data_IF_645727531055
#
_entry.id   IF_645727531055
#
_cell.length_a   1.000
_cell.length_b   1.000
_cell.length_c   1.000
_cell.angle_alpha   90.00
_cell.angle_beta   90.00
_cell.angle_gamma   90.00
#
_symmetry.space_group_name_H-M   'P 1'
#
loop_
_entity.id
_entity.type
_entity.pdbx_description
1 polymer ?
#
# COMPACT_ATOMS: atom_id res chain seq x y z
N UNK A 1 -13.96 14.32 7.87
CA UNK A 1 -15.24 13.99 7.32
C UNK A 1 -14.79 14.58 6.02
N UNK A 2 -14.85 16.12 6.32
CA UNK A 2 -15.17 17.15 5.20
C UNK A 2 -13.85 16.92 4.02
N UNK A 3 -12.89 16.65 4.60
CA UNK A 3 -11.58 16.81 3.05
C UNK A 3 -11.49 15.55 3.00
N UNK A 4 -12.07 14.21 3.49
CA UNK A 4 -11.91 12.98 2.88
C UNK A 4 -13.34 13.47 1.86
N UNK A 5 -14.24 14.27 2.02
CA UNK A 5 -15.38 13.71 0.79
C UNK A 5 -14.80 14.56 0.29
N UNK A 6 -14.12 15.90 0.30
CA UNK A 6 -13.58 16.93 -0.91
C UNK A 6 -12.59 16.34 -1.49
N UNK A 7 -11.90 15.39 -0.86
CA UNK A 7 -10.74 14.41 -1.84
C UNK A 7 -11.63 13.29 -2.95
N UNK A 8 -12.83 12.63 -2.08
CA UNK A 8 -13.50 12.63 -3.33
C UNK A 8 -14.11 12.52 -4.29
N UNK A 9 -14.80 14.19 -3.81
CA UNK A 9 -15.02 14.77 -4.55
C UNK A 9 -14.35 15.51 -5.81
N UNK A 10 -12.84 15.63 -5.58
CA UNK A 10 -11.76 15.46 -6.40
C UNK A 10 -11.71 14.81 -7.54
N UNK A 11 -11.66 13.69 -6.85
CA UNK A 11 -11.80 12.41 -7.46
C UNK A 11 -12.61 12.41 -8.54
N UNK A 12 -13.72 12.07 -8.53
CA UNK A 12 -15.08 12.53 -9.05
C UNK A 12 -14.67 13.64 -10.12
N UNK A 13 -14.88 14.67 -9.68
CA UNK A 13 -14.87 15.63 -10.74
C UNK A 13 -13.54 15.53 -12.16
N UNK A 14 -12.12 14.94 -11.55
CA UNK A 14 -11.19 14.45 -12.61
C UNK A 14 -11.83 13.56 -13.10
N UNK A 15 -11.94 12.53 -12.87
CA UNK A 15 -12.52 11.53 -14.13
C UNK A 15 -14.06 12.09 -14.71
N UNK A 16 -14.92 12.72 -14.80
CA UNK A 16 -16.22 13.13 -14.82
C UNK A 16 -15.81 13.99 -16.34
N UNK A 17 -14.88 15.08 -15.62
CA UNK A 17 -14.82 16.64 -16.42
C UNK A 17 -13.26 16.65 -17.54
N UNK A 18 -12.86 15.61 -16.89
CA UNK A 18 -11.24 15.38 -17.56
C UNK A 18 -10.74 13.67 -18.86
N UNK A 19 -11.55 12.47 -18.15
CA UNK A 19 -11.86 11.75 -18.56
C UNK A 19 -12.91 11.15 -19.47
N UNK A 20 -14.31 12.46 -18.96
CA UNK A 20 -15.51 12.07 -19.67
C UNK A 20 -16.17 10.81 -19.12
N UNK A 21 -16.01 10.43 -18.14
CA UNK A 21 -16.63 9.09 -17.72
C UNK A 21 -17.90 9.14 -17.66
N UNK A 22 -18.64 7.84 -17.79
CA UNK A 22 -19.98 8.30 -16.67
C UNK A 22 -20.28 8.17 -15.51
N UNK A 23 -21.08 8.07 -15.26
CA UNK A 23 -21.51 8.34 -13.75
C UNK A 23 -21.52 7.08 -13.00
N UNK A 24 -21.25 6.02 -13.34
CA UNK A 24 -21.25 4.77 -12.73
C UNK A 24 -19.33 4.69 -13.19
N UNK A 25 -19.08 5.01 -14.09
CA UNK A 25 -17.38 4.93 -14.58
C UNK A 25 -16.77 5.96 -13.22
N UNK A 26 -17.00 7.12 -13.57
CA UNK A 26 -16.34 7.73 -12.51
C UNK A 26 -16.80 7.47 -10.79
N UNK A 27 -17.84 6.83 -10.42
CA UNK A 27 -18.03 5.96 -9.24
C UNK A 27 -17.34 4.99 -8.35
N UNK A 28 -16.77 4.82 -9.76
CA UNK A 28 -15.88 3.34 -9.70
C UNK A 28 -14.32 3.46 -9.42
N UNK A 29 -14.13 4.77 -10.44
CA UNK A 29 -12.81 5.35 -9.98
C UNK A 29 -12.79 5.80 -9.19
N UNK A 30 -13.50 6.70 -8.33
CA UNK A 30 -13.52 7.16 -7.16
C UNK A 30 -13.30 6.00 -5.84
N UNK A 31 -14.34 5.19 -5.50
CA UNK A 31 -13.48 3.74 -5.00
C UNK A 31 -12.46 3.40 -5.23
N UNK A 32 -11.90 2.64 -6.44
CA UNK A 32 -10.80 2.54 -6.75
C UNK A 32 -9.63 3.08 -6.61
N UNK A 33 -9.16 4.71 -6.51
CA UNK A 33 -8.76 5.48 -6.14
C UNK A 33 -8.47 5.92 -4.81
N UNK A 34 -9.41 6.00 -4.27
CA UNK A 34 -9.68 6.87 -2.96
C UNK A 34 -9.24 5.30 -1.98
N UNK A 35 -9.85 3.90 -2.27
CA UNK A 35 -9.21 2.89 -1.35
C UNK A 35 -7.58 2.17 -1.63
N UNK A 36 -7.27 2.94 -2.87
CA UNK A 36 -5.88 2.79 -2.95
C UNK A 36 -4.92 3.16 -1.92
N UNK A 37 -5.45 4.99 -2.19
CA UNK A 37 -4.44 5.56 -0.95
C UNK A 37 -5.07 5.50 0.31
N UNK A 38 -6.16 5.37 0.51
CA UNK A 38 -6.70 4.91 1.92
C UNK A 38 -5.44 2.98 2.69
N UNK A 39 -5.29 2.88 1.45
CA UNK A 39 -4.79 1.54 2.09
C UNK A 39 -3.49 1.62 2.35
N UNK A 40 -2.49 2.68 1.52
CA UNK A 40 -1.36 2.90 1.69
C UNK A 40 -1.11 3.50 2.46
N UNK A 41 -1.90 4.76 3.27
CA UNK A 41 -2.35 5.51 4.64
C UNK A 41 -2.19 4.41 6.02
N UNK A 42 -2.75 3.67 5.75
CA UNK A 42 -3.44 2.43 6.66
C UNK A 42 -2.04 1.19 6.94
N UNK A 43 -1.29 1.55 5.98
CA UNK A 43 -0.32 0.43 5.66
C UNK A 43 0.90 0.95 6.40
N UNK A 44 0.91 2.45 5.90
CA UNK A 44 1.90 3.29 6.71
C UNK A 44 2.26 3.37 7.83
N UNK A 45 0.69 3.75 8.44
CA UNK A 45 0.50 3.58 9.96
C UNK A 45 0.63 2.82 10.38
N UNK A 46 0.47 1.05 10.02
CA UNK A 46 0.02 0.16 11.03
C UNK A 46 2.49 -0.23 10.84
N UNK A 47 2.95 0.10 9.23
CA UNK A 47 4.19 -0.33 10.00
C UNK A 47 5.17 0.76 11.04
N UNK A 48 4.52 1.71 10.86
CA UNK A 48 5.25 3.05 11.83
C UNK A 48 4.83 2.33 13.22
N UNK A 49 3.34 1.92 13.30
CA UNK A 49 3.09 1.42 15.02
C UNK A 49 3.94 0.05 15.20
N UNK A 50 4.75 -1.00 14.62
CA UNK A 50 5.87 -1.86 14.37
C UNK A 50 7.06 -1.34 14.87
N UNK A 51 7.10 -0.06 14.29
CA UNK A 51 8.67 0.32 14.68
C UNK A 51 8.74 0.84 15.76
N UNK A 52 7.35 1.51 16.28
CA UNK A 52 7.53 1.44 18.07
C UNK A 52 7.23 0.35 18.82
N UNK A 53 7.41 -0.69 18.07
CA UNK A 53 7.20 -2.19 19.22
C UNK A 53 5.55 -2.19 19.17
N UNK A 54 4.39 -1.70 19.09
CA UNK A 54 3.16 -1.60 19.83
C UNK A 54 2.35 -3.07 18.70
N UNK A 55 2.37 -2.98 17.71
CA UNK A 55 2.52 -4.47 16.93
C UNK A 55 3.55 -5.08 16.61
N UNK A 56 2.63 -6.60 16.09
CA UNK A 56 3.72 -7.18 15.21
C UNK A 56 3.38 -7.17 13.88
N UNK A 57 4.29 -7.06 12.58
CA UNK A 57 4.18 -6.93 11.22
C UNK A 57 3.83 -8.05 10.70
N UNK A 58 3.07 -8.16 9.95
CA UNK A 58 2.34 -9.30 9.06
C UNK A 58 2.80 -8.91 7.61
N UNK A 59 4.50 -9.89 6.61
CA UNK A 59 4.72 -9.54 5.69
C UNK A 59 4.46 -9.95 5.03
N UNK A 60 3.01 -10.80 5.21
CA UNK A 60 2.41 -11.29 3.93
C UNK A 60 1.68 -11.06 2.70
N UNK A 61 1.72 -11.48 1.54
CA UNK A 61 1.03 -10.09 0.43
C UNK A 61 0.13 -10.45 0.24
N UNK A 62 -0.49 -11.94 0.78
CA UNK A 62 -1.68 -12.44 0.63
C UNK A 62 -2.75 -11.35 2.02
N UNK A 63 -2.44 -11.68 2.92
CA UNK A 63 -3.15 -10.59 3.61
C UNK A 63 -2.83 -9.13 3.29
N UNK A 64 -1.93 -8.53 2.80
CA UNK A 64 -1.86 -7.64 2.12
C UNK A 64 -2.94 -7.37 1.41
N UNK A 65 -3.27 -8.06 0.16
CA UNK A 65 -4.24 -7.77 -0.81
C UNK A 65 -5.64 -8.20 -0.17
N UNK A 66 -5.76 -8.85 1.12
CA UNK A 66 -7.22 -9.22 0.99
C UNK A 66 -7.81 -7.56 2.04
N UNK A 67 -6.55 -7.43 2.53
CA UNK A 67 -6.66 -6.07 3.42
C UNK A 67 -7.05 -5.20 2.70
N UNK A 68 -6.49 -4.38 1.44
CA UNK A 68 -6.85 -4.00 0.94
C UNK A 68 -8.26 -4.00 -0.21
N UNK A 69 -8.36 -5.07 -0.27
CA UNK A 69 -10.19 -5.48 -0.63
C UNK A 69 -10.93 -5.13 0.30
N UNK A 70 -10.89 -5.43 1.65
CA UNK A 70 -11.54 -5.01 3.03
C UNK A 70 -11.72 -3.83 3.07
N UNK A 71 -10.60 -3.02 3.15
CA UNK A 71 -10.40 -1.10 2.79
C UNK A 71 -11.76 -0.89 2.09
N UNK A 72 -11.57 -1.59 0.66
CA UNK A 72 -12.25 -0.82 -0.60
C UNK A 72 -13.84 -1.34 -0.39
N UNK A 73 -14.11 -2.45 0.35
CA UNK A 73 -15.53 -2.38 0.62
C UNK A 73 -15.86 -2.08 1.63
N UNK A 74 -15.37 -1.53 2.51
CA UNK A 74 -15.62 -0.36 3.67
C UNK A 74 -15.80 0.74 3.48
N UNK A 75 -14.56 1.46 2.25
CA UNK A 75 -14.58 2.69 1.74
C UNK A 75 -15.78 2.97 0.76
N UNK A 76 -16.09 2.10 0.04
CA UNK A 76 -17.01 2.03 -1.43
C UNK A 76 -18.41 1.95 -0.15
N UNK A 77 -18.82 1.50 0.50
CA UNK A 77 -20.31 1.46 1.61
C UNK A 77 -20.64 2.09 2.30
N UNK A 78 -19.49 2.57 3.07
CA UNK A 78 -19.75 4.25 4.47
C UNK A 78 -19.63 5.39 3.22
N UNK A 79 -18.49 5.33 2.38
CA UNK A 79 -18.54 6.78 2.06
C UNK A 79 -18.67 7.35 0.13
N UNK A 80 -18.59 6.25 -0.46
CA UNK A 80 -18.68 6.50 -1.89
C UNK A 80 -19.72 6.46 -2.18
N UNK A 81 -20.72 4.98 -1.78
CA UNK A 81 -22.02 4.74 -2.39
C UNK A 81 -22.99 5.62 -2.55
N UNK A 82 -22.93 6.14 -1.71
CA UNK A 82 -24.56 7.19 -0.87
C UNK A 82 -23.91 8.68 -1.66
N UNK A 83 -23.02 8.44 -2.57
CA UNK A 83 -22.32 10.25 -2.98
C UNK A 83 -22.45 11.59 -2.30
N UNK A 84 -22.72 11.18 -1.28
CA UNK A 84 -22.74 12.27 0.13
C UNK A 84 -21.79 13.57 -0.39
N UNK A 85 -20.70 13.07 -0.70
CA UNK A 85 -19.37 13.92 -0.89
C UNK A 85 -20.54 15.05 -2.05
N UNK A 86 -20.92 14.56 -3.11
CA UNK A 86 -21.43 15.66 -3.75
C UNK A 86 -22.45 16.34 -3.51
N UNK A 87 -22.72 16.85 -1.88
CA UNK A 87 -23.86 17.66 -1.73
C UNK A 87 -23.27 18.73 -0.40
N UNK A 88 -21.84 18.33 -0.43
CA UNK A 88 -21.17 19.68 0.32
C UNK A 88 -21.48 21.06 -0.37
N UNK A 89 -21.58 21.14 -1.85
CA UNK A 89 -21.28 21.98 -2.44
C UNK A 89 -19.67 22.46 -2.16
N UNK A 90 -19.08 22.00 -2.58
CA UNK A 90 -17.55 21.93 -3.01
C UNK A 90 -17.62 22.24 -4.67
N UNK A 91 -16.56 23.43 -4.79
CA UNK A 91 -16.01 24.14 -5.48
C UNK A 91 -14.63 22.93 -6.34
N UNK A 92 -14.53 23.43 -7.55
CA UNK A 92 -13.11 22.80 -8.60
C UNK A 92 -12.38 24.28 -8.34
N UNK A 93 -11.43 24.26 -7.43
CA UNK A 93 -10.41 25.02 -7.28
C UNK A 93 -8.87 24.41 -7.76
N UNK A 94 -7.71 25.25 -7.69
CA UNK A 94 -6.52 25.02 -7.89
C UNK A 94 -5.72 24.27 -7.23
N UNK A 95 -6.21 25.11 -5.81
CA UNK A 95 -5.11 24.93 -4.47
C UNK A 95 -5.44 23.50 -3.64
N UNK A 96 -6.74 22.98 -3.51
CA UNK A 96 -6.74 21.79 -3.02
C UNK A 96 -6.55 20.96 -4.09
N UNK A 97 -6.31 20.91 -5.22
CA UNK A 97 -5.91 19.59 -6.23
C UNK A 97 -4.49 19.92 -5.68
N UNK A 98 -3.72 20.81 -6.03
CA UNK A 98 -2.42 21.03 -5.41
C UNK A 98 -1.59 20.14 -4.12
N UNK A 99 -2.94 20.77 -3.11
CA UNK A 99 -2.65 20.10 -1.93
C UNK A 99 -2.76 18.35 -2.17
N UNK A 100 -4.08 18.07 -2.54
CA UNK A 100 -3.68 16.35 -2.87
C UNK A 100 -2.85 15.85 -3.22
N UNK A 101 -2.43 16.49 -4.60
CA UNK A 101 -0.72 15.99 -4.88
C UNK A 101 0.28 15.97 -4.21
N UNK A 102 0.34 17.01 -3.61
CA UNK A 102 1.44 16.99 -2.25
C UNK A 102 1.19 15.94 -1.36
N UNK A 103 0.12 15.92 -1.06
CA UNK A 103 -0.09 14.95 0.02
C UNK A 103 0.01 13.62 -0.44
N UNK A 104 -0.17 13.00 -1.64
CA UNK A 104 -0.04 11.85 -2.24
C UNK A 104 1.71 11.85 -2.69
N UNK A 105 2.59 12.74 -2.72
CA UNK A 105 4.04 13.05 -3.00
C UNK A 105 4.56 12.47 -1.66
N UNK A 106 4.34 13.20 -0.79
CA UNK A 106 4.92 12.61 0.63
C UNK A 106 4.33 11.60 1.14
N UNK A 107 3.31 10.93 0.93
CA UNK A 107 2.95 9.91 1.54
C UNK A 107 3.86 8.50 0.49
N UNK A 108 3.86 9.01 -0.55
CA UNK A 108 4.82 7.86 -0.86
C UNK A 108 6.54 8.24 -0.90
N UNK A 109 6.86 9.36 -0.65
CA UNK A 109 8.22 9.24 0.05
C UNK A 109 8.28 8.67 1.65
N UNK A 110 7.26 8.85 1.99
CA UNK A 110 7.11 7.91 3.55
C UNK A 110 6.99 6.92 3.59
N UNK A 111 6.35 6.66 2.53
CA UNK A 111 6.58 4.78 2.21
C UNK A 111 7.59 4.13 2.03
N UNK A 112 8.53 4.68 1.09
CA UNK A 112 9.96 4.30 0.65
C UNK A 112 11.13 4.32 2.38
N UNK A 113 11.00 5.46 2.73
CA UNK A 113 11.91 5.61 4.02
C UNK A 113 10.95 4.46 5.00
N UNK A 114 10.01 4.46 5.34
CA UNK A 114 9.06 3.47 6.23
C UNK A 114 10.28 1.79 5.50
N UNK A 115 9.81 1.73 4.54
CA UNK A 115 10.10 0.14 3.99
C UNK A 115 11.47 -0.18 4.28
N UNK A 116 12.58 0.78 3.58
CA UNK A 116 13.85 0.79 3.89
C UNK A 116 14.41 1.33 5.58
N UNK A 117 13.73 1.49 6.42
CA UNK A 117 13.88 0.92 7.82
C UNK A 117 13.38 -0.32 8.05
N UNK A 118 11.91 -0.28 7.57
CA UNK A 118 11.73 -2.10 8.05
C UNK A 118 12.27 -3.19 7.22
N UNK A 119 12.91 -2.69 6.28
CA UNK A 119 14.00 -4.12 5.55
C UNK A 119 15.48 -3.85 6.59
N UNK A 120 15.57 -2.98 7.13
CA UNK A 120 17.08 -2.62 8.05
C UNK A 120 16.68 -4.11 9.35
N UNK A 121 15.51 -3.18 10.05
CA UNK A 121 15.23 -3.96 10.89
C UNK A 121 15.17 -5.72 10.80
N UNK A 122 14.95 -6.07 9.66
CA UNK A 122 14.43 -7.35 9.29
C UNK A 122 15.57 -8.10 9.53
N UNK A 123 16.75 -7.64 8.54
CA UNK A 123 18.04 -7.65 8.02
C UNK A 123 19.04 -7.84 9.48
N UNK A 124 18.68 -7.42 10.50
CA UNK A 124 19.19 -7.54 11.52
C UNK A 124 18.90 -8.16 12.63
N UNK A 125 17.11 -8.97 12.55
CA UNK A 125 16.60 -9.59 13.34
C UNK A 125 17.35 -10.89 12.81
N UNK A 126 17.24 -11.01 11.54
CA UNK A 126 18.13 -12.07 10.55
C UNK A 126 19.50 -12.31 10.97
N UNK A 127 20.35 -11.26 11.52
CA UNK A 127 21.52 -11.42 11.80
C UNK A 127 22.02 -11.78 13.12
N UNK A 128 21.25 -11.39 14.09
CA UNK A 128 20.91 -11.81 15.77
C UNK A 128 20.32 -12.65 16.21
N UNK A 129 19.79 -13.63 14.89
CA UNK A 129 18.83 -14.89 15.24
C UNK A 129 19.12 -15.77 13.78
N UNK A 130 20.23 -16.41 13.65
CA UNK A 130 20.47 -16.44 12.44
C UNK A 130 19.70 -17.98 11.97
N UNK A 131 19.08 -18.74 13.37
CA UNK A 131 18.34 -20.12 13.60
C UNK A 131 16.58 -20.01 12.68
N UNK A 132 16.20 -18.94 11.86
CA UNK A 132 15.34 -19.50 11.49
C UNK A 132 15.07 -19.40 9.66
N UNK A 133 16.11 -19.57 9.21
CA UNK A 133 16.10 -19.97 7.85
C UNK A 133 16.94 -21.66 7.92
N UNK A 134 15.74 -22.39 8.19
CA UNK A 134 15.64 -23.67 7.59
C UNK A 134 15.52 -23.52 6.30
N UNK A 135 16.08 -22.84 5.43
CA UNK A 135 16.15 -23.04 3.83
C UNK A 135 16.41 -24.37 3.89
N UNK A 136 15.00 -25.15 3.67
CA UNK A 136 15.84 -26.72 2.99
C UNK A 136 16.66 -26.45 2.11
N UNK A 137 18.00 -27.03 2.38
CA UNK A 137 19.01 -26.99 0.96
C UNK A 137 18.34 -26.55 -0.64
N UNK A 138 18.56 -24.88 -0.37
CA UNK A 138 19.47 -24.86 -1.94
C UNK A 138 19.82 -25.27 -2.08
N UNK A 139 19.75 -26.84 -2.70
CA UNK A 139 21.13 -27.43 -3.49
C UNK A 139 21.44 -26.75 -4.32
N UNK A 140 22.54 -25.80 -4.32
CA UNK A 140 23.28 -24.81 -4.80
C UNK A 140 23.85 -25.84 -5.81
N UNK A 141 23.47 -25.66 -7.57
CA UNK A 141 24.11 -26.40 -8.63
C UNK A 141 25.47 -26.45 -8.54
N UNK A 142 25.83 -25.27 -7.85
CA UNK A 142 27.86 -25.00 -7.42
C UNK A 142 28.02 -26.58 -6.00
N UNK A 143 27.33 -26.57 -5.44
CA UNK A 143 27.56 -28.00 -4.20
C UNK A 143 27.45 -28.50 -5.03
N UNK A 144 26.53 -29.33 -5.59
CA UNK A 144 26.61 -30.71 -6.51
C UNK A 144 27.40 -30.73 -7.08
N UNK A 145 27.49 -30.26 -7.99
CA UNK A 145 29.19 -29.62 -8.69
C UNK A 145 30.50 -30.07 -8.25
N UNK A 146 30.68 -29.19 -7.12
CA UNK A 146 31.80 -29.35 -6.28
C UNK A 146 31.83 -30.79 -5.62
N UNK A 147 31.29 -31.38 -5.10
CA UNK A 147 30.95 -32.53 -4.63
C UNK A 147 31.23 -34.13 -5.71
N UNK A 148 30.69 -33.39 -6.90
CA UNK A 148 30.95 -34.18 -7.78
C UNK A 148 32.30 -34.36 -8.13
N UNK A 149 32.90 -33.16 -8.55
CA UNK A 149 34.34 -33.21 -8.47
C UNK A 149 35.41 -33.81 -7.53
N UNK A 150 35.19 -33.57 -6.12
CA UNK A 150 35.22 -34.35 -5.25
C UNK A 150 35.24 -35.83 -5.14
N UNK A 151 34.09 -36.38 -5.39
CA UNK A 151 33.63 -38.00 -5.52
C UNK A 151 34.61 -38.59 -6.66
N UNK A 152 34.52 -37.78 -7.66
CA UNK A 152 35.42 -38.15 -9.20
C UNK A 152 36.88 -38.37 -8.48
N UNK A 153 37.39 -38.19 -7.83
CA UNK A 153 39.00 -37.03 -8.05
C UNK A 153 39.47 -36.36 -9.38
N UNK A 154 39.16 -35.11 -9.99
CA UNK A 154 39.53 -34.47 -10.94
C UNK A 154 39.82 -33.41 -10.69
#
# INVERSE_FOLDING_TARGET
MKAYYYFLFRIYRYYKDKRNEGEFEALFSVAAVSSVILSFHLIGVYIITNYFDLVSVITNKVYMILFMIIVGCVNYYFFVRDKKFLNYGFQKDRKGGIYIIIYIFFLGISLIIVSNINREKIFEERRKNPTIENTGNRKSLIGDIVKWFEENNL
#
